data_IF_771014409882
#
_entry.id   IF_771014409882
#
_cell.length_a   1.000
_cell.length_b   1.000
_cell.length_c   1.000
_cell.angle_alpha   90.00
_cell.angle_beta   90.00
_cell.angle_gamma   90.00
#
_symmetry.space_group_name_H-M   'P 1'
#
loop_
_entity.id
_entity.type
_entity.pdbx_description
1 polymer ?
#
# COMPACT_ATOMS: atom_id res chain seq x y z
N UNK A 1 3.91 -54.55 45.50
CA UNK A 1 3.79 -54.35 43.89
C UNK A 1 2.91 -53.64 43.59
N UNK A 2 2.05 -52.33 44.30
CA UNK A 2 1.38 -51.48 43.46
C UNK A 2 1.41 -50.22 43.15
N UNK A 3 2.92 -49.78 43.96
CA UNK A 3 2.82 -48.58 43.92
C UNK A 3 3.46 -47.63 42.57
N UNK A 4 4.30 -49.01 41.44
CA UNK A 4 4.45 -48.82 40.63
C UNK A 4 3.74 -48.68 39.13
N UNK A 5 2.12 -48.84 39.16
CA UNK A 5 1.37 -49.11 37.86
C UNK A 5 0.05 -48.15 37.99
N UNK A 6 0.43 -47.39 39.40
CA UNK A 6 -0.38 -46.03 39.82
C UNK A 6 0.69 -44.74 38.54
N UNK A 7 1.40 -44.62 39.14
CA UNK A 7 2.86 -43.61 38.54
C UNK A 7 2.60 -43.75 37.09
N UNK A 8 2.24 -45.28 36.46
CA UNK A 8 2.65 -45.28 34.83
C UNK A 8 1.33 -44.99 34.28
N UNK A 9 0.61 -45.07 35.00
CA UNK A 9 -1.14 -44.14 34.25
C UNK A 9 -1.20 -42.62 34.35
N UNK A 10 -0.38 -42.43 35.42
CA UNK A 10 -0.37 -40.50 35.83
C UNK A 10 0.41 -40.53 34.33
N UNK A 11 2.01 -40.78 34.75
CA UNK A 11 2.31 -40.38 33.38
C UNK A 11 2.09 -40.42 31.85
N UNK A 12 1.72 -41.41 31.77
CA UNK A 12 0.79 -41.83 30.43
C UNK A 12 -0.29 -40.69 30.31
N UNK A 13 -1.25 -40.51 31.32
CA UNK A 13 -2.59 -40.06 31.03
C UNK A 13 -1.61 -38.34 31.33
N UNK A 14 -0.75 -37.85 31.25
CA UNK A 14 0.41 -36.35 31.47
C UNK A 14 0.80 -36.37 30.50
N UNK A 15 1.51 -37.63 29.48
CA UNK A 15 1.76 -37.46 28.16
C UNK A 15 0.78 -37.16 26.88
N UNK A 16 -0.47 -37.91 27.02
CA UNK A 16 -1.53 -38.04 26.12
C UNK A 16 -1.97 -36.54 26.50
N UNK A 17 -2.18 -35.92 27.67
CA UNK A 17 -2.47 -34.28 27.79
C UNK A 17 -1.67 -33.28 26.79
N UNK A 18 -0.31 -33.51 26.92
CA UNK A 18 0.64 -32.60 26.79
C UNK A 18 0.37 -32.80 25.05
N UNK A 19 0.32 -34.13 24.40
CA UNK A 19 -0.03 -34.64 22.89
C UNK A 19 -1.30 -33.38 22.66
N UNK A 20 -2.05 -33.94 23.11
CA UNK A 20 -3.26 -33.18 23.04
C UNK A 20 -3.72 -31.74 22.79
N UNK A 21 -2.96 -31.27 23.68
CA UNK A 21 -2.54 -29.97 23.67
C UNK A 21 -1.68 -29.34 22.92
N UNK A 22 -0.46 -29.68 22.61
CA UNK A 22 0.19 -29.61 21.08
C UNK A 22 -0.47 -29.68 20.22
N UNK A 23 -1.57 -30.87 20.12
CA UNK A 23 -2.15 -30.86 18.82
C UNK A 23 -3.06 -30.05 18.43
N UNK A 24 -3.95 -29.61 19.67
CA UNK A 24 -5.03 -28.34 19.43
C UNK A 24 -4.02 -26.94 19.05
N UNK A 25 -2.93 -27.10 19.91
CA UNK A 25 -2.55 -25.46 19.77
C UNK A 25 -2.07 -25.53 17.53
N UNK A 26 -0.98 -26.46 17.84
CA UNK A 26 -0.91 -26.36 15.87
C UNK A 26 -2.04 -26.36 14.91
N UNK A 27 -3.07 -26.80 15.53
CA UNK A 27 -4.64 -26.02 14.68
C UNK A 27 -4.85 -25.03 15.01
N UNK A 28 -4.48 -23.92 16.54
CA UNK A 28 -5.06 -22.70 17.02
C UNK A 28 -3.93 -21.78 16.17
N UNK A 29 -2.86 -22.15 15.80
CA UNK A 29 -2.01 -21.42 15.38
C UNK A 29 -2.67 -20.78 14.34
N UNK A 30 -2.81 -21.13 12.86
CA UNK A 30 -3.50 -19.92 12.18
C UNK A 30 -4.54 -19.17 12.25
N UNK A 31 -5.74 -19.36 13.23
CA UNK A 31 -6.32 -19.15 13.76
C UNK A 31 -6.16 -17.44 14.78
N UNK A 32 -4.74 -18.05 15.02
CA UNK A 32 -4.53 -16.92 16.17
C UNK A 32 -3.60 -15.81 15.00
N UNK A 33 -2.48 -16.40 14.49
CA UNK A 33 -1.92 -15.76 13.21
C UNK A 33 -2.89 -14.66 12.62
N UNK A 34 -4.17 -15.42 11.80
CA UNK A 34 -5.28 -14.57 11.26
C UNK A 34 -5.81 -13.37 12.48
N UNK A 35 -6.27 -13.61 13.49
CA UNK A 35 -6.50 -13.12 14.36
C UNK A 35 -5.90 -11.30 14.33
N UNK A 36 -4.52 -11.88 14.56
CA UNK A 36 -2.90 -10.81 15.26
C UNK A 36 -3.07 -9.89 13.69
N UNK A 37 -3.28 -10.87 12.67
CA UNK A 37 -2.79 -9.56 11.46
C UNK A 37 -3.87 -8.98 11.30
N UNK A 38 -5.09 -9.14 11.80
CA UNK A 38 -6.62 -8.23 11.11
C UNK A 38 -6.29 -7.18 12.24
N UNK A 39 -6.13 -7.69 13.49
CA UNK A 39 -5.95 -6.38 14.16
C UNK A 39 -4.40 -5.42 14.40
N UNK A 40 -3.37 -5.76 13.39
CA UNK A 40 -2.25 -4.55 13.26
C UNK A 40 -2.81 -4.88 12.00
N UNK A 41 -3.75 -4.98 11.06
CA UNK A 41 -4.06 -4.24 9.87
C UNK A 41 -5.34 -3.46 10.50
N UNK A 42 -6.16 -3.51 11.22
CA UNK A 42 -7.07 -2.67 11.53
C UNK A 42 -6.36 -1.51 12.50
N UNK A 43 -5.13 -1.51 13.34
CA UNK A 43 -4.51 -0.59 13.84
C UNK A 43 -3.93 0.54 12.80
N UNK A 44 -3.45 -0.28 11.65
CA UNK A 44 -2.65 0.04 10.85
C UNK A 44 -3.05 1.29 9.56
N UNK A 45 -4.58 0.71 9.93
CA UNK A 45 -5.41 1.83 9.21
C UNK A 45 -6.06 2.85 9.90
N UNK A 46 -6.23 2.54 11.26
CA UNK A 46 -6.25 3.70 12.31
C UNK A 46 -5.56 4.34 12.50
N UNK A 47 -4.19 4.33 12.35
CA UNK A 47 -2.83 4.94 12.45
C UNK A 47 -3.16 5.86 11.42
N UNK A 48 -3.29 5.31 10.04
CA UNK A 48 -3.13 5.73 8.67
C UNK A 48 -4.50 6.83 8.32
N UNK A 49 -5.59 6.96 9.25
CA UNK A 49 -6.95 7.67 9.37
C UNK A 49 -6.48 9.10 10.15
N UNK A 50 -5.54 8.68 11.40
CA UNK A 50 -5.14 9.85 12.07
C UNK A 50 -4.51 10.40 11.67
N UNK A 51 -3.43 9.86 11.49
CA UNK A 51 -2.16 10.38 10.00
C UNK A 51 -3.04 11.40 9.15
N UNK A 52 -3.58 10.99 8.01
CA UNK A 52 -4.68 11.94 7.43
C UNK A 52 -5.44 12.84 7.82
N UNK A 53 -6.22 12.72 8.90
CA UNK A 53 -6.49 13.95 10.12
C UNK A 53 -5.63 15.09 10.23
N UNK A 54 -4.63 14.89 10.59
CA UNK A 54 -3.89 15.80 10.79
C UNK A 54 -3.15 16.45 9.71
N UNK A 55 -3.06 15.95 8.82
CA UNK A 55 -2.98 16.71 7.50
C UNK A 55 -3.89 17.87 7.39
N UNK A 56 -5.58 17.38 7.83
CA UNK A 56 -6.43 18.15 7.04
C UNK A 56 -6.65 19.20 7.97
N UNK A 57 -6.04 18.81 9.05
CA UNK A 57 -6.24 19.84 9.99
C UNK A 57 -5.48 20.52 10.14
N UNK A 58 -4.30 20.79 9.51
CA UNK A 58 -3.33 22.22 9.24
C UNK A 58 -4.18 22.53 8.13
N UNK A 59 -4.15 24.19 7.74
CA UNK A 59 -4.57 25.19 6.83
C UNK A 59 -3.26 24.42 5.70
N UNK A 60 -4.34 24.66 4.57
CA UNK A 60 -2.59 24.63 3.43
C UNK A 60 -1.49 25.93 3.64
N UNK A 61 -2.01 26.71 3.83
CA UNK A 61 -0.82 27.57 3.88
C UNK A 61 0.37 27.74 4.69
N UNK A 62 0.23 26.98 5.78
CA UNK A 62 1.44 26.23 6.91
C UNK A 62 1.90 25.00 6.67
N UNK A 63 1.66 24.07 5.69
CA UNK A 63 2.01 22.73 5.12
C UNK A 63 3.49 23.11 4.98
N UNK A 64 4.48 22.60 5.67
CA UNK A 64 5.73 22.32 5.24
C UNK A 64 5.92 22.16 3.93
N UNK A 65 6.92 22.49 3.40
CA UNK A 65 8.08 22.20 2.06
C UNK A 65 8.76 21.21 2.99
N UNK A 66 9.41 20.33 2.02
CA UNK A 66 10.29 19.39 2.36
C UNK A 66 11.68 19.99 1.45
N UNK A 67 12.18 20.36 3.13
CA UNK A 67 13.63 20.95 2.52
C UNK A 67 14.93 20.09 1.82
N UNK A 68 14.67 18.78 1.63
CA UNK A 68 15.16 17.68 1.07
C UNK A 68 14.37 16.69 0.44
N UNK A 69 14.40 16.16 -0.34
CA UNK A 69 14.08 14.98 -1.01
C UNK A 69 15.00 14.05 -0.88
N UNK A 70 14.45 12.49 -0.90
CA UNK A 70 15.04 11.51 -0.77
C UNK A 70 15.77 11.22 -2.19
N UNK A 71 16.91 10.52 -2.07
CA UNK A 71 18.28 10.57 -3.17
C UNK A 71 17.21 9.70 -4.12
N UNK A 72 17.73 10.60 -5.80
CA UNK A 72 17.44 10.04 -7.07
C UNK A 72 16.00 10.54 -7.26
N UNK A 73 15.40 11.41 -6.58
CA UNK A 73 14.46 12.35 -6.87
C UNK A 73 15.35 13.88 -7.24
N UNK A 74 14.89 14.26 -8.39
CA UNK A 74 14.87 15.80 -9.25
C UNK A 74 14.41 16.90 -8.11
N UNK A 75 15.25 17.72 -7.66
CA UNK A 75 14.93 18.59 -6.60
C UNK A 75 14.20 19.79 -7.39
N UNK A 76 12.59 19.76 -6.42
CA UNK A 76 11.77 20.27 -6.71
C UNK A 76 10.69 20.79 -4.84
N UNK A 77 9.94 21.52 -5.09
CA UNK A 77 9.00 22.14 -3.71
C UNK A 77 8.03 20.81 -3.77
N UNK A 78 8.08 20.21 -2.52
CA UNK A 78 7.25 19.26 -2.08
C UNK A 78 6.26 19.29 -0.90
N UNK A 79 4.96 18.91 -0.97
CA UNK A 79 4.71 18.87 0.89
C UNK A 79 4.87 17.44 1.41
N UNK A 80 5.01 16.53 0.45
CA UNK A 80 5.16 15.02 0.63
C UNK A 80 5.80 14.47 -0.11
N UNK A 81 6.36 13.01 0.64
CA UNK A 81 7.22 11.73 -0.65
C UNK A 81 6.83 10.65 0.13
N UNK A 82 7.06 9.64 -0.68
CA UNK A 82 6.74 8.27 -0.02
C UNK A 82 7.13 7.05 -0.99
N UNK A 83 7.58 6.30 -0.37
CA UNK A 83 8.30 5.07 -1.67
C UNK A 83 6.51 4.35 -2.00
N UNK A 84 6.69 4.12 -3.16
CA UNK A 84 5.26 3.67 -3.54
C UNK A 84 6.04 2.41 -4.69
N UNK A 85 4.67 1.47 -5.19
CA UNK A 85 4.81 0.38 -6.55
C UNK A 85 3.82 1.07 -7.22
N UNK A 86 4.42 1.39 -8.40
CA UNK A 86 3.02 1.61 -9.29
C UNK A 86 2.99 0.00 -10.12
N UNK A 87 1.17 0.14 -10.02
CA UNK A 87 0.52 -0.93 -10.30
C UNK A 87 -0.06 -0.97 -11.66
N UNK A 88 -0.35 -2.44 -12.24
CA UNK A 88 -1.04 -2.23 -13.62
C UNK A 88 -2.19 -3.45 -12.99
N UNK A 89 -3.62 -3.06 -13.01
CA UNK A 89 -4.62 -3.69 -13.42
C UNK A 89 -4.68 -4.99 -14.11
N UNK A 90 -4.58 -6.13 -13.79
CA UNK A 90 -4.64 -7.67 -14.74
C UNK A 90 -5.75 -7.80 -15.24
N UNK A 91 -5.99 -7.93 -16.45
CA UNK A 91 -7.05 -8.74 -17.33
C UNK A 91 -7.58 -10.01 -16.08
N UNK A 92 -8.54 -10.08 -15.76
CA UNK A 92 -9.24 -11.46 -14.62
C UNK A 92 -8.83 -10.14 -12.81
N UNK A 93 -8.39 -9.52 -13.29
CA UNK A 93 -8.64 -9.10 -11.05
C UNK A 93 -7.21 -9.19 -10.99
N UNK A 94 -6.84 -8.09 -9.79
CA UNK A 94 -5.97 -7.71 -9.14
C UNK A 94 -4.24 -6.83 -9.57
N UNK A 95 -3.12 -6.92 -8.98
CA UNK A 95 -2.08 -5.77 -9.56
C UNK A 95 -0.93 -6.68 -10.12
N UNK A 96 -0.33 -6.05 -11.45
CA UNK A 96 0.71 -6.73 -11.16
C UNK A 96 1.48 -5.36 -10.86
N UNK A 97 3.09 -5.29 -10.52
CA UNK A 97 3.64 -3.95 -9.86
C UNK A 97 4.44 -4.00 -11.58
N UNK A 98 4.20 -2.51 -12.34
CA UNK A 98 4.94 -1.85 -13.11
C UNK A 98 6.42 -1.13 -12.80
N UNK A 99 6.52 -0.85 -11.49
CA UNK A 99 7.72 -0.29 -11.46
C UNK A 99 7.56 0.22 -9.73
N UNK A 100 9.28 0.15 -9.00
CA UNK A 100 9.11 1.33 -7.80
C UNK A 100 9.53 2.38 -7.92
N UNK A 101 9.55 3.26 -7.26
CA UNK A 101 9.64 4.60 -7.31
C UNK A 101 9.28 5.27 -5.92
N UNK A 102 9.29 6.69 -5.83
CA UNK A 102 8.79 7.91 -4.93
C UNK A 102 7.61 8.64 -6.00
N UNK A 103 6.22 8.48 -4.52
CA UNK A 103 5.52 9.47 -5.13
C UNK A 103 5.40 10.63 -4.11
N UNK A 104 5.52 11.47 -4.90
CA UNK A 104 5.70 12.90 -4.43
C UNK A 104 4.25 13.95 -4.54
N UNK A 105 4.13 14.67 -4.06
CA UNK A 105 3.00 15.44 -3.87
C UNK A 105 3.48 16.84 -4.10
N UNK A 106 3.64 16.93 -4.82
CA UNK A 106 4.32 18.74 -5.38
C UNK A 106 3.62 20.10 -4.76
N UNK A 107 3.59 21.00 -5.22
CA UNK A 107 2.96 22.39 -5.37
C UNK A 107 1.40 22.34 -6.88
N UNK A 108 2.23 21.50 -7.50
CA UNK A 108 1.46 22.02 -8.73
C UNK A 108 0.70 20.47 -9.03
N UNK A 109 1.41 19.24 -8.72
CA UNK A 109 0.99 18.07 -9.92
C UNK A 109 1.76 16.85 -8.52
N UNK A 110 0.95 15.67 -8.70
CA UNK A 110 1.55 14.67 -8.06
C UNK A 110 2.17 14.01 -9.26
N UNK A 111 3.41 13.15 -8.32
CA UNK A 111 4.66 13.29 -9.47
C UNK A 111 4.86 11.31 -9.12
N UNK A 112 5.07 10.85 -10.07
CA UNK A 112 5.69 9.57 -9.58
C UNK A 112 7.13 9.40 -10.65
N UNK A 113 8.37 8.98 -9.55
CA UNK A 113 9.58 8.82 -10.28
C UNK A 113 9.59 7.70 -9.56
N UNK A 114 10.02 6.37 -10.71
CA UNK A 114 10.60 5.35 -10.41
C UNK A 114 12.42 5.54 -10.77
N UNK A 115 12.45 4.06 -9.89
CA UNK A 115 13.94 4.04 -9.12
C UNK A 115 14.79 3.65 -10.35
N UNK A 116 16.27 4.18 -10.41
CA UNK A 116 16.87 3.97 -11.53
C UNK A 116 17.21 2.68 -11.87
N UNK A 117 17.30 1.54 -10.76
CA UNK A 117 17.54 0.39 -10.43
C UNK A 117 15.95 -0.57 -10.98
N UNK A 118 15.04 -0.22 -11.08
CA UNK A 118 13.91 -0.39 -11.50
C UNK A 118 13.86 -1.02 -13.15
N UNK A 119 15.08 -1.39 -13.43
CA UNK A 119 14.89 -1.41 -15.52
C UNK A 119 13.98 -3.33 -15.20
N UNK A 120 13.40 -3.45 -15.96
CA UNK A 120 12.75 -4.38 -16.36
C UNK A 120 13.69 -5.65 -16.07
N UNK A 121 13.24 -6.38 -15.43
CA UNK A 121 14.17 -7.84 -14.85
C UNK A 121 14.07 -8.60 -16.75
N UNK A 122 15.04 -8.81 -17.43
CA UNK A 122 15.32 -9.81 -18.76
C UNK A 122 14.64 -11.28 -17.87
N UNK A 123 13.49 -11.76 -18.58
CA UNK A 123 12.82 -13.08 -18.09
C UNK A 123 11.42 -12.97 -17.91
N UNK A 124 10.66 -12.51 -17.27
CA UNK A 124 9.85 -12.21 -16.59
C UNK A 124 8.72 -11.95 -18.07
N UNK A 125 8.39 -12.49 -19.52
CA UNK A 125 8.29 -11.89 -20.71
C UNK A 125 7.73 -13.32 -21.31
N UNK A 126 7.71 -14.40 -20.85
CA UNK A 126 7.06 -15.33 -22.23
C UNK A 126 5.73 -15.78 -22.04
N UNK A 127 5.08 -15.05 -22.74
CA UNK A 127 3.70 -15.03 -23.35
C UNK A 127 4.00 -13.81 -24.49
N UNK A 128 4.00 -14.94 -25.73
CA UNK A 128 3.54 -14.07 -27.29
C UNK A 128 2.42 -13.14 -27.25
N UNK A 129 2.18 -12.01 -27.56
CA UNK A 129 1.05 -11.27 -27.32
C UNK A 129 1.32 -9.89 -28.00
N UNK A 130 0.90 -9.35 -29.30
CA UNK A 130 1.09 -8.28 -30.38
C UNK A 130 0.33 -7.44 -29.45
N UNK A 131 1.64 -6.09 -28.27
CA UNK A 131 0.76 -4.93 -28.10
C UNK A 131 1.52 -4.72 -26.50
N UNK A 132 2.42 -3.31 -26.75
CA UNK A 132 2.22 -2.95 -25.21
C UNK A 132 3.60 -2.88 -24.44
N UNK A 133 4.75 -2.44 -24.30
CA UNK A 133 5.99 -2.58 -24.18
C UNK A 133 6.04 -2.66 -22.80
N UNK A 134 6.93 -3.56 -22.04
CA UNK A 134 7.11 -4.21 -20.47
C UNK A 134 7.74 -3.13 -20.51
N UNK A 135 8.10 -1.91 -20.20
CA UNK A 135 8.19 -0.78 -19.61
C UNK A 135 7.32 0.24 -18.92
N UNK A 136 6.88 0.12 -17.65
CA UNK A 136 6.22 1.45 -17.01
C UNK A 136 6.91 2.48 -16.91
N UNK A 137 6.18 3.73 -16.81
CA UNK A 137 6.86 5.27 -17.13
C UNK A 137 8.04 5.29 -16.31
N UNK A 138 8.91 5.27 -16.64
CA UNK A 138 10.14 6.19 -15.99
C UNK A 138 9.86 7.52 -15.29
N UNK A 139 9.00 7.98 -15.53
CA UNK A 139 8.61 9.52 -14.66
C UNK A 139 6.71 9.81 -14.97
N UNK A 140 5.77 9.51 -14.12
CA UNK A 140 4.48 10.07 -14.58
C UNK A 140 4.02 11.59 -13.71
N UNK A 141 3.47 12.27 -13.94
CA UNK A 141 3.36 13.31 -13.42
C UNK A 141 1.77 14.33 -13.79
N UNK A 142 0.84 14.16 -12.84
CA UNK A 142 -0.48 14.25 -12.81
C UNK A 142 -0.80 15.60 -12.32
N UNK A 143 -1.46 16.72 -13.28
CA UNK A 143 -1.31 17.72 -12.66
C UNK A 143 -3.03 17.66 -12.01
N UNK A 144 -2.79 18.72 -10.41
CA UNK A 144 -4.46 18.59 -9.69
C UNK A 144 -5.58 18.85 -10.39
N UNK A 145 -5.22 20.15 -11.47
CA UNK A 145 -6.37 20.35 -12.32
C UNK A 145 -7.09 18.89 -12.98
N UNK A 146 -5.94 17.89 -13.53
CA UNK A 146 -6.93 16.96 -13.90
C UNK A 146 -7.22 15.65 -13.17
N UNK A 147 -6.88 15.67 -11.64
CA UNK A 147 -7.41 14.79 -10.84
C UNK A 147 -8.50 14.88 -10.60
N UNK A 148 -9.35 14.25 -10.93
CA UNK A 148 -11.17 14.06 -10.51
C UNK A 148 -11.48 13.23 -9.57
N UNK A 149 -10.80 12.32 -9.03
CA UNK A 149 -11.23 11.77 -7.81
C UNK A 149 -9.98 10.48 -7.41
N UNK A 150 -9.76 10.46 -6.22
CA UNK A 150 -8.82 9.66 -5.57
C UNK A 150 -9.38 8.58 -4.66
N UNK A 151 -9.07 7.00 -4.72
CA UNK A 151 -9.89 6.36 -4.04
C UNK A 151 -8.95 5.08 -3.73
N UNK A 152 -8.84 4.55 -2.69
CA UNK A 152 -8.53 3.62 -1.53
C UNK A 152 -9.34 2.30 -1.62
N UNK A 153 -9.04 1.13 -3.29
CA UNK A 153 -9.97 0.02 -2.96
C UNK A 153 -9.18 -0.81 -2.27
N UNK A 154 -7.94 -0.83 -1.82
CA UNK A 154 -7.70 -1.84 -1.16
C UNK A 154 -6.70 -0.98 0.34
N UNK A 155 -6.37 -2.11 1.08
CA UNK A 155 -5.56 -1.90 2.21
C UNK A 155 -4.00 -1.38 1.14
N UNK A 156 -3.54 -0.69 1.57
CA UNK A 156 -2.06 -0.28 0.94
C UNK A 156 -2.54 0.13 -0.29
N UNK A 157 -3.56 0.41 -1.20
CA UNK A 157 -3.47 0.93 -2.77
C UNK A 157 -4.44 2.46 -2.62
N UNK A 158 -3.75 3.24 -3.10
CA UNK A 158 -4.54 4.15 -3.76
C UNK A 158 -4.53 4.48 -5.21
N UNK A 159 -5.62 4.47 -5.97
CA UNK A 159 -6.28 5.19 -7.35
C UNK A 159 -6.38 6.30 -7.23
N UNK A 160 -5.94 6.97 -8.19
CA UNK A 160 -5.81 8.35 -8.39
C UNK A 160 -6.45 8.63 -10.20
N UNK A 161 -7.37 9.00 -10.38
CA UNK A 161 -7.99 8.83 -11.31
C UNK A 161 -8.17 9.86 -12.08
N UNK A 162 -7.12 10.36 -13.35
CA UNK A 162 -7.33 11.14 -14.40
C UNK A 162 -8.27 11.48 -15.07
N UNK A 163 -8.64 12.92 -15.32
CA UNK A 163 -9.59 13.40 -16.39
C UNK A 163 -8.26 13.72 -17.44
N UNK A 164 -8.60 13.79 -18.97
CA UNK A 164 -8.00 14.57 -19.96
C UNK A 164 -9.00 15.42 -20.15
N UNK A 165 -8.15 16.88 -19.79
CA UNK A 165 -8.92 17.74 -20.22
C UNK A 165 -9.87 18.04 -21.37
N UNK A 166 -8.91 17.58 -22.83
CA UNK A 166 -9.67 17.81 -23.84
C UNK A 166 -10.05 16.61 -24.30
N UNK A 167 -9.43 15.09 -24.06
CA UNK A 167 -10.36 13.99 -24.64
C UNK A 167 -11.57 13.68 -23.83
N UNK A 168 -11.66 14.26 -22.71
CA UNK A 168 -12.70 13.71 -21.33
C UNK A 168 -12.15 11.84 -20.85
N UNK A 169 -11.36 11.29 -21.67
CA UNK A 169 -11.16 10.04 -21.21
C UNK A 169 -10.40 9.79 -19.74
N UNK A 170 -10.91 9.09 -19.18
CA UNK A 170 -10.58 8.68 -17.75
C UNK A 170 -9.12 7.95 -17.75
N UNK A 171 -8.31 7.63 -16.70
CA UNK A 171 -7.20 6.48 -16.97
C UNK A 171 -7.01 6.68 -15.32
N UNK A 172 -6.73 5.63 -15.03
CA UNK A 172 -6.41 5.66 -13.43
C UNK A 172 -4.97 4.84 -13.18
N UNK A 173 -4.29 5.38 -12.07
CA UNK A 173 -3.12 5.00 -11.75
C UNK A 173 -3.34 4.44 -10.18
N UNK A 174 -2.66 3.52 -10.38
CA UNK A 174 -2.56 2.58 -8.73
C UNK A 174 -1.66 2.48 -8.14
N UNK A 175 -1.07 3.07 -7.24
CA UNK A 175 -0.41 3.14 -6.36
C UNK A 175 -0.33 2.24 -5.27
N UNK A 176 0.86 1.27 -4.87
CA UNK A 176 0.76 0.71 -3.63
C UNK A 176 1.93 1.74 -2.65
N UNK A 177 1.31 1.83 -1.26
CA UNK A 177 2.10 2.57 -0.47
C UNK A 177 1.50 2.30 1.40
N UNK A 178 2.67 2.70 1.92
CA UNK A 178 2.26 2.33 3.14
C UNK A 178 1.09 3.22 4.08
N UNK A 179 0.78 4.55 3.37
CA UNK A 179 -0.25 5.53 4.46
C UNK A 179 -0.67 6.40 2.86
N UNK A 180 -1.98 5.48 2.56
CA UNK A 180 -2.71 5.72 0.92
C UNK A 180 -3.74 6.99 1.31
N UNK A 181 -3.85 7.15 2.85
CA UNK A 181 -5.25 8.07 3.20
C UNK A 181 -4.25 9.24 3.40
N UNK A 182 -3.14 9.49 3.81
CA UNK A 182 -2.68 10.34 3.97
C UNK A 182 -2.08 11.59 2.51
N UNK A 183 -1.79 10.21 1.38
CA UNK A 183 -1.81 11.14 0.20
C UNK A 183 -2.98 11.41 -0.38
N UNK A 184 -3.88 11.12 -0.67
CA UNK A 184 -5.22 11.30 -0.42
C UNK A 184 -5.60 12.72 0.26
N UNK A 185 -5.32 12.67 1.72
CA UNK A 185 -5.10 14.03 2.23
C UNK A 185 -4.87 15.26 1.70
N UNK A 186 -3.64 15.26 1.27
CA UNK A 186 -2.71 16.37 0.82
C UNK A 186 -3.62 16.27 -1.01
N UNK A 187 -4.07 15.48 -1.34
CA UNK A 187 -4.61 15.52 -2.64
C UNK A 187 -6.12 16.07 -2.81
N UNK A 188 -6.66 15.76 -1.60
CA UNK A 188 -8.20 16.57 -1.64
C UNK A 188 -8.07 18.06 -1.18
N UNK A 189 -7.04 18.38 -0.61
CA UNK A 189 -7.18 19.69 -0.75
C UNK A 189 -6.21 20.89 -1.92
N UNK A 190 -5.36 19.80 -2.54
CA UNK A 190 -4.53 20.22 -3.69
C UNK A 190 -5.70 20.71 -4.98
N UNK A 191 -6.19 19.41 -4.82
CA UNK A 191 -7.00 19.10 -6.18
C UNK A 191 -8.63 19.42 -6.09
N UNK A 192 -9.30 19.97 -4.87
CA UNK A 192 -10.04 20.61 -4.57
C UNK A 192 -11.58 19.90 -4.15
N UNK A 193 -11.33 18.44 -4.17
CA UNK A 193 -12.11 17.59 -3.31
C UNK A 193 -12.53 17.37 -2.16
N UNK A 194 -13.50 16.75 -1.86
CA UNK A 194 -13.74 16.64 -0.09
C UNK A 194 -12.81 15.04 -0.45
N UNK A 195 -12.44 14.58 0.87
CA UNK A 195 -12.26 13.47 1.37
C UNK A 195 -13.00 12.88 2.21
N UNK A 196 -13.40 11.40 2.07
CA UNK A 196 -14.31 10.90 2.70
C UNK A 196 -13.17 9.90 3.43
N UNK A 197 -13.11 10.11 5.07
CA UNK A 197 -12.28 8.90 5.68
C UNK A 197 -13.64 7.86 6.02
N UNK A 198 -13.72 6.92 5.82
CA UNK A 198 -14.55 5.91 6.26
C UNK A 198 -13.95 4.65 6.94
#
# INVERSE_FOLDING_TARGET
MAAGWTSLIVTLAVLVAVVLLARSLLRARPRLRAMRQQREWAANREADREAARRVLAVPMEQWPLLERLPEGVPHRAAYYAARCTLLEERPGGGFASRGQGWLVVGRESLVFHADPSSRPRPGEGDAEGPGAGAGGPRHLEIPYTAIERVDSPYVNVLEVIEQDPVTRVWTSHFFRLNRPLVVAAYLSRLARFELILS
#
